data_IF_518029289186
#
_entry.id   IF_518029289186
#
_cell.length_a   1.000
_cell.length_b   1.000
_cell.length_c   1.000
_cell.angle_alpha   90.00
_cell.angle_beta   90.00
_cell.angle_gamma   90.00
#
_symmetry.space_group_name_H-M   'P 1'
#
loop_
_entity.id
_entity.type
_entity.pdbx_description
1 polymer ?
#
# COMPACT_ATOMS: atom_id res chain seq x y z
N UNK A 1 11.48 -2.85 32.42
CA UNK A 1 9.93 -3.63 32.56
C UNK A 1 9.72 -3.66 30.70
N UNK A 2 10.02 -4.46 30.40
CA UNK A 2 9.89 -4.59 28.49
C UNK A 2 8.66 -6.08 28.36
N UNK A 3 7.84 -5.31 27.96
CA UNK A 3 6.37 -6.05 27.88
C UNK A 3 6.93 -7.10 26.87
N UNK A 4 6.70 -8.15 26.77
CA UNK A 4 6.42 -9.19 26.00
C UNK A 4 5.01 -9.39 25.08
N UNK A 5 5.16 -9.06 23.45
CA UNK A 5 3.92 -9.08 23.08
C UNK A 5 3.45 -10.04 22.10
N UNK A 6 3.27 -11.44 23.01
CA UNK A 6 2.95 -12.58 22.13
C UNK A 6 1.68 -12.66 22.60
N UNK A 7 0.80 -12.14 21.53
CA UNK A 7 -0.70 -12.34 21.91
C UNK A 7 -1.29 -12.71 20.71
N UNK A 8 -1.43 -13.78 20.32
CA UNK A 8 -2.13 -14.30 19.48
C UNK A 8 -1.87 -14.41 17.74
N UNK A 9 -0.96 -15.27 17.46
CA UNK A 9 -0.22 -16.10 16.26
C UNK A 9 -1.09 -16.48 15.48
N UNK A 10 -2.37 -16.83 15.97
CA UNK A 10 -3.76 -18.29 15.55
C UNK A 10 -5.01 -17.81 15.26
N UNK A 11 -5.77 -16.83 14.72
CA UNK A 11 -7.18 -16.55 14.71
C UNK A 11 -7.27 -16.16 13.28
N UNK A 12 -6.68 -15.00 12.90
CA UNK A 12 -6.67 -14.74 11.12
C UNK A 12 -5.76 -14.03 10.51
N UNK A 13 -5.02 -14.94 10.09
CA UNK A 13 -4.17 -14.63 8.96
C UNK A 13 -4.72 -13.68 7.59
N UNK A 14 -5.39 -13.22 7.92
CA UNK A 14 -6.20 -12.36 6.43
C UNK A 14 -5.48 -10.95 7.22
N UNK A 15 -4.15 -10.79 6.78
CA UNK A 15 -3.82 -9.07 6.75
C UNK A 15 -4.80 -8.45 5.20
N UNK A 16 -4.66 -7.28 5.81
CA UNK A 16 -5.29 -6.16 4.55
C UNK A 16 -4.30 -5.42 3.65
N UNK A 17 -4.02 -5.78 1.88
CA UNK A 17 -2.97 -5.19 1.28
C UNK A 17 -3.45 -3.72 1.13
N UNK A 18 -2.50 -2.83 0.92
CA UNK A 18 -2.95 -1.93 0.10
C UNK A 18 -2.57 -1.76 -1.26
N UNK A 19 -3.52 -1.66 -2.79
CA UNK A 19 -2.96 -2.33 -3.90
C UNK A 19 -2.59 -0.79 -4.23
N UNK A 20 -1.82 -0.61 -4.86
CA UNK A 20 -1.70 0.47 -6.11
C UNK A 20 -1.65 0.16 -7.38
N UNK A 21 -2.91 0.11 -8.08
CA UNK A 21 -2.79 0.24 -9.65
C UNK A 21 -2.39 1.19 -10.62
N UNK A 22 -2.02 1.06 -11.51
CA UNK A 22 -1.67 2.10 -12.72
C UNK A 22 -1.27 1.88 -13.81
N UNK A 23 -2.36 1.95 -14.69
CA UNK A 23 -2.22 1.24 -16.23
C UNK A 23 -3.24 -0.04 -15.70
N UNK A 24 -2.23 -1.11 -16.22
CA UNK A 24 -2.47 -2.35 -16.20
C UNK A 24 -1.24 -3.31 -14.99
N UNK A 25 -0.89 -2.39 -14.30
CA UNK A 25 0.37 -2.84 -13.47
C UNK A 25 -0.43 -2.80 -11.96
N UNK A 26 0.06 -3.63 -11.29
CA UNK A 26 -0.83 -3.81 -9.94
C UNK A 26 0.51 -4.08 -9.00
N UNK A 27 0.30 -3.56 -7.92
CA UNK A 27 1.88 -3.93 -6.97
C UNK A 27 1.22 -3.72 -5.33
N UNK A 28 1.44 -4.44 -4.53
CA UNK A 28 1.06 -4.43 -2.91
C UNK A 28 1.98 -2.93 -2.69
N UNK A 29 1.22 -2.00 -2.20
CA UNK A 29 2.32 -0.82 -1.53
C UNK A 29 2.27 -0.83 0.09
N UNK A 30 1.42 -1.36 0.98
CA UNK A 30 1.65 -1.79 1.92
C UNK A 30 0.42 -2.73 2.66
N UNK A 31 0.99 -3.33 3.82
CA UNK A 31 0.08 -4.62 4.14
C UNK A 31 0.15 -4.03 5.57
N UNK A 32 -1.17 -4.48 6.37
CA UNK A 32 -1.81 -4.05 7.77
C UNK A 32 -2.44 -5.55 8.49
N UNK A 33 -2.26 -5.36 9.65
CA UNK A 33 -2.97 -6.19 10.30
C UNK A 33 -4.59 -6.11 10.48
N UNK A 34 -5.02 -4.96 10.10
CA UNK A 34 -6.33 -4.08 10.34
C UNK A 34 -7.05 -3.89 9.38
N UNK A 35 -7.83 -4.00 9.01
CA UNK A 35 -8.59 -3.13 7.72
C UNK A 35 -8.62 -1.54 8.09
N UNK A 36 -8.70 -1.40 9.27
CA UNK A 36 -9.18 0.01 9.62
C UNK A 36 -7.84 0.72 9.53
N UNK A 37 -6.53 0.03 9.29
CA UNK A 37 -4.99 1.21 9.38
C UNK A 37 -4.92 1.08 8.35
N UNK A 38 -5.03 -0.41 6.95
CA UNK A 38 -5.17 -0.20 5.53
C UNK A 38 -6.04 1.04 5.09
N UNK A 39 -7.17 1.28 5.30
CA UNK A 39 -8.34 2.58 5.10
C UNK A 39 -7.55 3.51 5.46
N UNK A 40 -7.28 3.40 6.68
CA UNK A 40 -6.44 5.16 6.84
C UNK A 40 -5.38 5.26 5.69
N UNK A 41 -4.45 4.32 5.58
CA UNK A 41 -3.16 4.24 4.96
C UNK A 41 -3.69 4.81 3.15
N UNK A 42 -4.79 3.97 3.04
CA UNK A 42 -4.94 4.31 1.75
C UNK A 42 -6.00 5.83 1.33
N UNK A 43 -6.94 5.88 2.03
CA UNK A 43 -7.05 7.94 2.11
C UNK A 43 -5.67 8.54 1.93
N UNK A 44 -4.79 8.34 2.89
CA UNK A 44 -3.73 9.01 2.75
C UNK A 44 -2.76 9.04 1.59
N UNK A 45 -2.88 7.79 1.17
CA UNK A 45 -2.09 7.82 -0.33
C UNK A 45 -2.79 8.58 -1.48
N UNK A 46 -4.33 8.41 -1.23
CA UNK A 46 -5.28 8.93 -2.17
C UNK A 46 -4.86 10.57 -2.04
N UNK A 47 -5.02 11.19 -0.84
CA UNK A 47 -4.52 12.84 -0.74
C UNK A 47 -3.25 12.91 -1.49
N UNK A 48 -2.11 11.89 -1.16
CA UNK A 48 -0.88 12.31 -2.12
C UNK A 48 -1.43 12.64 -3.42
N UNK A 49 -1.85 11.62 -4.33
CA UNK A 49 -2.09 11.74 -5.75
C UNK A 49 -2.69 13.03 -5.88
N UNK A 50 -3.52 13.16 -5.19
CA UNK A 50 -4.36 14.62 -5.29
C UNK A 50 -3.27 15.73 -5.51
N UNK A 51 -2.86 15.93 -4.24
CA UNK A 51 -1.67 16.65 -3.91
C UNK A 51 -0.16 16.96 -5.31
N UNK A 52 0.15 15.24 -5.50
CA UNK A 52 0.76 16.07 -7.03
C UNK A 52 -0.10 15.49 -8.05
N UNK A 53 -1.21 15.67 -7.95
CA UNK A 53 -1.93 15.72 -9.59
C UNK A 53 -1.53 16.45 -10.82
N UNK A 54 -0.90 18.09 -10.57
CA UNK A 54 -0.57 18.73 -10.93
C UNK A 54 0.88 17.95 -12.03
N UNK A 55 1.49 17.38 -10.95
CA UNK A 55 3.08 17.12 -11.78
C UNK A 55 2.38 15.52 -12.75
N UNK A 56 1.64 14.93 -12.31
CA UNK A 56 1.38 13.38 -12.92
C UNK A 56 0.81 13.84 -14.25
N UNK A 57 -0.32 14.74 -14.44
CA UNK A 57 -0.26 15.26 -15.80
C UNK A 57 0.54 16.10 -16.70
N UNK A 58 1.66 17.01 -15.65
CA UNK A 58 2.61 17.05 -17.01
C UNK A 58 3.82 16.36 -17.19
N UNK A 59 3.55 14.97 -16.44
CA UNK A 59 4.95 14.08 -16.39
C UNK A 59 3.97 12.87 -17.54
N UNK A 60 2.60 12.65 -17.68
CA UNK A 60 1.90 12.20 -18.94
C UNK A 60 1.93 10.68 -18.16
N UNK A 61 2.05 10.61 -16.66
CA UNK A 61 1.95 9.27 -15.62
C UNK A 61 0.38 9.25 -15.46
N UNK A 62 -0.41 8.25 -15.48
CA UNK A 62 -1.62 7.88 -15.36
C UNK A 62 -1.23 7.85 -13.79
N UNK A 63 -2.80 9.28 -13.22
CA UNK A 63 -2.69 8.69 -11.40
C UNK A 63 -2.89 7.66 -10.71
N UNK A 64 -2.16 7.01 -9.74
CA UNK A 64 -2.76 5.72 -8.82
C UNK A 64 -3.46 5.59 -8.87
N UNK A 65 -4.70 4.29 -8.88
CA UNK A 65 -5.69 4.14 -8.26
C UNK A 65 -4.89 3.09 -6.73
N UNK A 66 -5.28 3.19 -5.70
CA UNK A 66 -5.57 2.86 -4.48
C UNK A 66 -7.03 1.67 -4.06
N UNK A 67 -6.52 0.55 -3.92
CA UNK A 67 -7.96 -0.63 -3.04
C UNK A 67 -7.03 -1.17 -2.17
N UNK A 68 -8.02 -1.65 -1.52
CA UNK A 68 -7.43 -2.52 -0.16
C UNK A 68 -8.49 -3.63 -0.51
N UNK A 69 -7.90 -4.77 -0.12
CA UNK A 69 -8.31 -6.56 -0.31
C UNK A 69 -7.15 -6.75 0.21
N UNK A 70 -7.94 -8.35 1.72
CA UNK A 70 -7.36 -8.95 2.38
C UNK A 70 -6.35 -10.43 1.60
N UNK A 71 -5.86 -10.33 2.05
CA UNK A 71 -4.32 -11.12 1.80
C UNK A 71 -3.86 -11.92 2.60
N UNK A 72 -3.09 -13.13 2.25
CA UNK A 72 -2.51 -14.21 3.36
C UNK A 72 -1.07 -14.09 2.70
N UNK A 73 -0.07 -13.82 4.19
CA UNK A 73 1.42 -13.83 4.11
C UNK A 73 1.39 -14.71 3.10
N UNK A 74 1.04 -15.73 2.59
CA UNK A 74 1.71 -16.88 1.96
C UNK A 74 1.52 -16.38 0.21
N UNK A 75 0.82 -15.33 0.11
CA UNK A 75 0.44 -15.13 -1.22
C UNK A 75 1.44 -13.63 -1.62
N UNK A 76 2.10 -13.27 -0.54
CA UNK A 76 3.05 -12.29 -0.78
C UNK A 76 4.01 -12.72 -1.61
N UNK A 77 4.82 -11.61 -3.01
CA UNK A 77 5.80 -11.97 -3.48
C UNK A 77 6.75 -12.11 -2.42
N UNK A 78 7.86 -13.01 -2.33
CA UNK A 78 8.97 -13.09 -1.79
C UNK A 78 9.99 -11.50 -1.64
N UNK A 79 9.90 -11.12 -2.81
CA UNK A 79 10.80 -9.90 -3.07
C UNK A 79 10.17 -8.90 -2.46
N UNK A 80 8.85 -8.93 -1.87
CA UNK A 80 7.98 -7.86 -1.99
C UNK A 80 8.73 -6.87 -0.83
N UNK A 81 8.71 -5.85 -1.04
CA UNK A 81 9.29 -4.09 -0.24
C UNK A 81 8.00 -3.26 -0.39
N UNK A 82 7.71 -2.61 1.10
CA UNK A 82 6.91 -1.69 1.34
C UNK A 82 7.25 -0.67 0.12
N UNK A 83 6.08 0.25 -0.86
CA UNK A 83 6.45 0.96 -1.55
C UNK A 83 6.63 2.45 -0.54
N UNK A 84 7.58 3.35 -0.79
CA UNK A 84 7.41 4.38 0.29
C UNK A 84 6.67 5.13 -0.03
N UNK A 85 6.21 6.47 0.23
CA UNK A 85 5.35 7.36 -0.02
C UNK A 85 5.35 8.36 -1.38
N UNK A 86 4.17 8.32 -2.12
CA UNK A 86 4.37 9.01 -3.85
C UNK A 86 5.40 10.04 -3.64
N UNK A 87 5.85 10.69 -2.78
CA UNK A 87 7.28 11.47 -3.03
C UNK A 87 8.45 10.68 -3.08
N UNK A 88 8.74 9.70 -2.95
CA UNK A 88 9.97 8.44 -3.58
C UNK A 88 9.83 7.74 -5.20
N UNK A 89 8.38 8.47 -5.66
CA UNK A 89 8.88 7.95 -7.04
C UNK A 89 9.18 8.29 -8.13
N UNK A 90 9.76 9.39 -7.65
CA UNK A 90 10.42 10.66 -8.82
C UNK A 90 10.05 10.22 -10.45
N UNK A 91 8.66 10.29 -10.46
CA UNK A 91 8.03 9.93 -11.95
C UNK A 91 8.49 8.43 -12.37
N UNK A 92 8.69 7.79 -11.91
CA UNK A 92 9.06 6.52 -12.16
C UNK A 92 8.64 5.08 -11.45
N UNK A 93 7.55 4.68 -12.12
CA UNK A 93 6.99 3.49 -11.82
C UNK A 93 7.30 2.27 -12.39
N UNK A 94 8.88 2.04 -12.11
CA UNK A 94 9.55 0.98 -12.54
C UNK A 94 9.57 1.37 -13.74
#
# INVERSE_FOLDING_TARGET
MSQVESLSAHREDTLWAVIASVGRTNRVAEIFSSRLAALADKAWREQQVSAYAHFLRTSRQPPPRYTVTPIRRADLPRSWRPLPALGFLHGQFI
#
